data_IF_057438373151
#
_entry.id   IF_057438373151
#
_cell.length_a   1.000
_cell.length_b   1.000
_cell.length_c   1.000
_cell.angle_alpha   90.00
_cell.angle_beta   90.00
_cell.angle_gamma   90.00
#
_symmetry.space_group_name_H-M   'P 1'
#
loop_
_entity.id
_entity.type
_entity.pdbx_description
1 polymer ?
#
# COMPACT_ATOMS: atom_id res chain seq x y z
N UNK A 1 -4.67 -12.71 0.41
CA UNK A 1 -4.63 -11.73 1.58
C UNK A 1 -3.94 -12.84 2.85
N UNK A 2 -3.88 -13.79 2.79
CA UNK A 2 -3.33 -15.04 3.75
C UNK A 2 -1.80 -14.91 3.73
N UNK A 3 -1.15 -14.58 2.46
CA UNK A 3 -0.22 -14.34 2.27
C UNK A 3 0.36 -12.82 3.22
N UNK A 4 -0.13 -12.04 3.24
CA UNK A 4 -0.15 -10.71 3.83
C UNK A 4 -0.32 -10.62 5.39
N UNK A 5 -0.78 -12.07 6.15
CA UNK A 5 -1.24 -12.41 7.32
C UNK A 5 -2.30 -11.80 7.45
N UNK A 6 -3.67 -11.80 6.66
CA UNK A 6 -4.86 -11.33 6.95
C UNK A 6 -5.88 -12.53 6.81
N UNK A 7 -6.13 -12.92 7.75
CA UNK A 7 -6.77 -14.19 8.20
C UNK A 7 -8.43 -14.09 7.33
N UNK A 8 -9.01 -12.90 6.89
CA UNK A 8 -10.37 -12.84 6.41
C UNK A 8 -10.80 -11.70 6.03
N UNK A 9 -11.04 -11.81 4.64
CA UNK A 9 -11.46 -11.13 3.75
C UNK A 9 -13.12 -11.59 3.38
N UNK A 10 -14.19 -10.97 3.24
CA UNK A 10 -15.48 -11.65 3.26
C UNK A 10 -15.32 -11.56 1.33
N UNK A 11 -15.28 -12.57 1.07
CA UNK A 11 -15.82 -12.85 -0.29
C UNK A 11 -17.01 -13.30 -0.01
N UNK A 12 -17.67 -12.75 -1.46
CA UNK A 12 -19.26 -12.68 -1.39
C UNK A 12 -19.58 -13.24 -2.89
N UNK A 13 -19.34 -14.52 -2.23
CA UNK A 13 -19.86 -15.35 -3.79
C UNK A 13 -21.04 -16.01 -3.37
N UNK A 14 -21.67 -15.54 -4.93
CA UNK A 14 -23.04 -15.71 -4.92
C UNK A 14 -23.78 -15.11 -6.40
N UNK A 15 -24.19 -15.19 -6.89
CA UNK A 15 -25.41 -14.27 -8.30
C UNK A 15 -25.62 -13.51 -7.75
N UNK A 16 -25.33 -12.11 -7.78
CA UNK A 16 -25.95 -11.09 -7.37
C UNK A 16 -27.68 -10.58 -8.04
N UNK A 17 -28.46 -10.85 -7.17
CA UNK A 17 -30.14 -10.34 -7.86
C UNK A 17 -29.78 -8.58 -8.97
N UNK A 18 -30.32 -9.03 -9.75
CA UNK A 18 -30.59 -7.92 -11.00
C UNK A 18 -30.49 -6.26 -10.55
N UNK A 19 -31.01 -6.52 -9.24
CA UNK A 19 -31.47 -4.93 -8.39
C UNK A 19 -29.92 -4.30 -7.90
N UNK A 20 -28.75 -5.43 -7.52
CA UNK A 20 -27.61 -5.36 -7.33
C UNK A 20 -26.22 -4.93 -8.24
N UNK A 21 -26.52 -5.44 -9.86
CA UNK A 21 -26.12 -5.38 -10.55
C UNK A 21 -26.60 -3.41 -10.92
N UNK A 22 -28.08 -3.41 -11.29
CA UNK A 22 -28.18 -1.96 -11.08
C UNK A 22 -27.24 -0.68 -10.14
N UNK A 23 -27.64 -1.27 -9.37
CA UNK A 23 -26.99 -0.30 -7.57
C UNK A 23 -25.32 -0.16 -7.73
N UNK A 24 -24.66 -1.53 -8.44
CA UNK A 24 -23.06 -1.38 -8.71
C UNK A 24 -22.78 -0.70 -9.98
N UNK A 25 -23.68 -0.71 -11.10
CA UNK A 25 -23.62 0.05 -12.24
C UNK A 25 -23.41 1.81 -11.54
N UNK A 26 -24.76 2.04 -10.56
CA UNK A 26 -24.77 3.72 -10.32
C UNK A 26 -23.53 3.84 -9.72
N UNK A 27 -23.00 2.77 -8.45
CA UNK A 27 -21.88 2.58 -8.18
C UNK A 27 -20.82 3.01 -8.69
N UNK A 28 -20.71 2.52 -9.90
CA UNK A 28 -19.58 2.90 -10.93
C UNK A 28 -19.38 4.18 -11.56
N UNK A 29 -20.67 4.63 -11.78
CA UNK A 29 -20.80 6.35 -12.11
C UNK A 29 -20.77 7.10 -11.00
N UNK A 30 -20.84 6.77 -9.62
CA UNK A 30 -20.25 7.36 -8.64
C UNK A 30 -19.01 7.40 -7.95
N UNK A 31 -18.44 6.18 -7.78
CA UNK A 31 -16.93 6.29 -7.29
C UNK A 31 -15.85 7.06 -8.94
N UNK A 32 -16.44 7.12 -9.93
CA UNK A 32 -15.19 7.81 -11.07
C UNK A 32 -15.87 9.63 -10.84
N UNK A 33 -16.25 10.20 -9.99
CA UNK A 33 -16.39 11.51 -9.83
C UNK A 33 -15.11 12.26 -9.59
N UNK A 34 -14.95 11.62 -8.15
CA UNK A 34 -13.39 12.12 -7.44
C UNK A 34 -11.89 11.58 -7.99
N UNK A 35 -11.83 10.44 -8.25
CA UNK A 35 -10.89 9.50 -9.59
C UNK A 35 -10.74 9.91 -10.68
N UNK A 36 -11.86 10.43 -11.40
CA UNK A 36 -11.73 11.23 -12.57
C UNK A 36 -11.17 12.46 -12.46
N UNK A 37 -11.59 13.56 -11.79
CA UNK A 37 -11.24 14.73 -11.56
C UNK A 37 -9.83 14.82 -11.57
N UNK A 38 -8.90 13.65 -10.77
CA UNK A 38 -8.18 13.43 -9.96
C UNK A 38 -7.03 13.27 -11.32
N UNK A 39 -7.34 12.05 -12.41
CA UNK A 39 -6.89 11.57 -13.12
C UNK A 39 -6.99 12.35 -14.25
N UNK A 40 -8.30 13.46 -14.51
CA UNK A 40 -8.04 14.56 -15.61
C UNK A 40 -7.15 15.84 -15.73
N UNK A 41 -6.65 15.87 -13.88
CA UNK A 41 -5.60 16.94 -13.62
C UNK A 41 -4.29 17.17 -13.89
N UNK A 42 -4.24 18.19 -14.87
CA UNK A 42 -2.55 18.45 -15.19
C UNK A 42 -1.53 17.88 -14.76
N UNK A 43 -1.37 17.73 -13.46
CA UNK A 43 -0.67 17.41 -12.27
C UNK A 43 -0.50 15.31 -12.60
N UNK A 44 -1.59 15.05 -12.24
CA UNK A 44 -1.21 13.56 -12.37
C UNK A 44 -1.46 13.36 -13.68
N UNK A 45 -1.70 13.85 -14.55
CA UNK A 45 -0.99 13.19 -16.29
C UNK A 45 0.52 13.74 -16.41
N UNK A 46 1.40 14.32 -15.42
CA UNK A 46 2.47 14.22 -15.34
C UNK A 46 3.45 13.66 -14.66
N UNK A 47 2.35 13.27 -13.39
CA UNK A 47 3.41 12.26 -12.33
C UNK A 47 2.50 10.89 -13.14
N UNK A 48 1.49 10.60 -13.66
CA UNK A 48 1.77 9.45 -14.63
C UNK A 48 2.41 9.10 -15.73
N UNK A 49 2.52 9.81 -16.83
CA UNK A 49 3.87 10.09 -17.22
C UNK A 49 5.36 9.70 -16.78
N UNK A 50 5.75 10.72 -15.51
CA UNK A 50 6.72 10.11 -14.92
C UNK A 50 7.00 8.64 -14.12
N UNK A 51 5.72 8.48 -13.70
CA UNK A 51 5.59 6.96 -13.14
C UNK A 51 6.02 5.80 -13.88
N UNK A 52 5.72 6.11 -15.08
CA UNK A 52 5.01 5.07 -16.26
C UNK A 52 6.50 4.58 -16.78
N UNK A 53 7.51 5.71 -16.87
CA UNK A 53 8.94 6.20 -17.39
C UNK A 53 9.55 5.35 -15.95
N UNK A 54 9.35 4.91 -14.78
CA UNK A 54 10.24 5.08 -13.41
C UNK A 54 10.12 2.98 -13.23
N UNK A 55 8.78 2.81 -13.55
CA UNK A 55 8.96 1.31 -13.72
C UNK A 55 9.51 0.35 -14.51
N UNK A 56 9.85 0.77 -15.40
CA UNK A 56 10.28 0.05 -16.70
C UNK A 56 12.18 0.24 -16.45
N UNK A 57 11.90 1.11 -16.11
CA UNK A 57 13.87 1.81 -15.38
C UNK A 57 13.93 0.49 -13.76
N UNK A 58 13.06 0.91 -13.17
CA UNK A 58 13.30 0.17 -12.06
C UNK A 58 13.78 -1.55 -12.14
N UNK A 59 12.75 -2.43 -13.02
CA UNK A 59 12.60 -3.75 -13.65
C UNK A 59 13.39 -3.79 -14.50
N UNK A 60 14.09 -2.81 -15.30
CA UNK A 60 15.50 -3.32 -16.14
C UNK A 60 16.89 -3.35 -15.35
N UNK A 61 16.65 -2.24 -14.15
CA UNK A 61 18.24 -2.57 -12.90
C UNK A 61 18.06 -3.51 -12.16
N UNK A 62 16.98 -4.30 -11.57
CA UNK A 62 16.66 -5.30 -10.81
C UNK A 62 17.09 -5.98 -11.50
N UNK A 63 16.58 -6.79 -12.77
CA UNK A 63 16.83 -7.76 -13.72
C UNK A 63 18.62 -7.72 -14.35
N UNK A 64 19.05 -6.44 -14.66
CA UNK A 64 20.55 -6.95 -14.97
C UNK A 64 20.89 -6.71 -14.10
N UNK A 65 20.42 -6.36 -12.46
CA UNK A 65 21.51 -6.95 -11.46
C UNK A 65 21.33 -8.38 -10.55
N UNK A 66 20.38 -9.01 -11.41
CA UNK A 66 20.20 -10.49 -10.65
C UNK A 66 20.67 -11.17 -12.21
N UNK A 67 20.64 -11.12 -13.15
CA UNK A 67 20.93 -11.91 -14.47
C UNK A 67 22.20 -11.56 -15.33
N UNK A 68 22.26 -10.26 -14.80
CA UNK A 68 23.72 -9.99 -15.70
C UNK A 68 24.94 -9.72 -14.54
N UNK A 69 24.63 -9.89 -13.19
CA UNK A 69 25.70 -9.29 -11.78
C UNK A 69 26.45 -8.13 -12.03
N UNK A 70 25.28 -6.63 -12.20
CA UNK A 70 25.51 -5.74 -13.08
C UNK A 70 25.56 -4.90 -11.55
N UNK A 71 26.37 -4.12 -10.56
CA UNK A 71 26.15 -3.59 -9.16
C UNK A 71 24.32 -3.22 -9.19
N UNK A 72 24.57 -2.89 -8.07
CA UNK A 72 23.02 -2.10 -8.00
C UNK A 72 23.53 -0.21 -7.99
N UNK A 73 23.31 0.34 -8.63
CA UNK A 73 23.18 1.85 -8.84
C UNK A 73 22.29 2.78 -7.93
N UNK A 74 22.82 2.35 -6.42
CA UNK A 74 21.42 3.31 -5.33
C UNK A 74 20.97 4.59 -6.13
N UNK A 75 22.31 5.49 -6.57
CA UNK A 75 22.04 6.96 -6.92
C UNK A 75 20.54 6.79 -7.47
N UNK A 76 20.65 6.09 -8.60
CA UNK A 76 19.90 6.12 -9.89
C UNK A 76 18.64 5.66 -9.74
N UNK A 77 18.36 4.75 -8.28
CA UNK A 77 17.31 4.09 -7.82
C UNK A 77 17.23 4.60 -7.43
N UNK A 78 17.37 5.48 -5.99
CA UNK A 78 17.30 6.68 -5.44
C UNK A 78 16.44 7.78 -6.03
N UNK A 79 17.44 8.45 -7.05
CA UNK A 79 16.78 9.13 -8.04
C UNK A 79 15.66 8.81 -8.48
N UNK A 80 15.34 7.76 -9.35
CA UNK A 80 13.94 7.36 -9.70
C UNK A 80 12.44 7.42 -8.78
N UNK A 81 12.78 7.33 -7.17
CA UNK A 81 11.25 7.47 -6.56
C UNK A 81 11.50 9.11 -6.20
N UNK A 82 12.79 9.73 -5.41
CA UNK A 82 12.90 11.12 -5.37
C UNK A 82 12.21 11.98 -6.24
N UNK A 83 12.83 11.76 -7.78
CA UNK A 83 11.84 12.79 -9.00
C UNK A 83 10.16 12.48 -8.69
N UNK A 84 9.60 11.56 -8.29
CA UNK A 84 8.49 11.96 -8.10
C UNK A 84 8.21 12.45 -7.06
N UNK A 85 8.44 12.39 -5.58
CA UNK A 85 8.32 13.35 -4.62
C UNK A 85 9.10 15.15 -4.80
N UNK A 86 9.93 15.12 -5.61
CA UNK A 86 10.06 16.56 -5.79
C UNK A 86 8.92 17.75 -6.29
N UNK A 87 7.93 17.32 -7.23
CA UNK A 87 6.87 17.85 -7.95
C UNK A 87 5.69 17.70 -6.97
N UNK A 88 5.30 17.43 -6.22
CA UNK A 88 4.28 17.13 -4.69
C UNK A 88 4.76 18.10 -3.69
N UNK A 89 4.06 19.01 -3.05
CA UNK A 89 4.23 20.04 -2.22
C UNK A 89 3.72 19.33 -0.82
N UNK A 90 3.06 18.18 -0.70
CA UNK A 90 2.83 17.17 0.39
C UNK A 90 2.51 16.01 -0.15
N UNK A 91 2.57 14.97 1.45
CA UNK A 91 2.42 13.98 1.23
C UNK A 91 1.10 13.67 1.06
N UNK A 92 0.09 14.11 1.53
CA UNK A 92 -1.17 13.95 0.72
C UNK A 92 -2.20 13.83 -0.86
N UNK A 93 -1.30 15.06 -1.52
CA UNK A 93 -1.48 14.89 -2.95
C UNK A 93 -0.51 14.21 -3.29
N UNK A 94 0.75 13.20 -2.60
CA UNK A 94 1.18 12.17 -3.01
C UNK A 94 0.63 10.90 -3.23
N UNK A 95 0.05 11.06 -1.74
CA UNK A 95 -0.76 9.32 -1.83
C UNK A 95 -2.57 9.53 -2.90
N UNK A 96 -2.81 10.48 -3.16
CA UNK A 96 -3.90 10.97 -4.25
C UNK A 96 -3.54 10.55 -5.65
N UNK A 97 -1.86 10.72 -5.71
CA UNK A 97 -1.45 10.25 -6.93
C UNK A 97 -1.59 8.94 -7.12
N UNK A 98 -0.63 8.39 -5.74
CA UNK A 98 -0.59 6.79 -5.87
C UNK A 98 -1.77 6.22 -6.14
N UNK A 99 -2.78 6.60 -5.23
CA UNK A 99 -4.46 5.86 -4.90
C UNK A 99 -4.95 5.59 -6.35
N UNK A 100 -4.50 6.81 -7.48
CA UNK A 100 -4.90 6.66 -8.39
C UNK A 100 -4.08 6.10 -9.64
N UNK A 101 -3.05 5.33 -9.35
CA UNK A 101 -1.74 5.25 -10.40
C UNK A 101 -2.17 3.55 -9.78
N UNK A 102 -2.54 3.05 -8.74
CA UNK A 102 -3.17 1.74 -8.55
C UNK A 102 -3.92 0.66 -9.40
N UNK A 103 -4.99 1.71 -9.55
CA UNK A 103 -5.74 1.36 -10.81
C UNK A 103 -5.58 1.03 -12.21
N UNK A 104 -3.81 1.56 -12.38
CA UNK A 104 -3.35 1.47 -14.18
C UNK A 104 -2.34 0.93 -14.22
N UNK A 105 -1.48 0.15 -13.32
CA UNK A 105 -0.52 -0.25 -13.63
C UNK A 105 -0.70 -1.66 -12.37
N UNK A 106 -0.60 -2.69 -12.68
CA UNK A 106 -0.13 -4.20 -11.60
C UNK A 106 1.41 -5.21 -12.15
N UNK A 107 1.71 -4.39 -11.44
CA UNK A 107 3.27 -5.38 -11.64
C UNK A 107 4.14 -4.89 -10.03
N UNK A 108 4.49 -6.32 -9.95
CA UNK A 108 5.84 -6.30 -8.76
C UNK A 108 6.75 -4.83 -9.11
N UNK A 109 7.55 -4.20 -9.67
CA UNK A 109 8.24 -3.39 -9.89
C UNK A 109 7.08 -1.82 -9.44
N UNK A 110 6.01 -1.76 -9.53
CA UNK A 110 4.98 -0.84 -9.45
C UNK A 110 4.78 -0.45 -7.94
N UNK A 111 4.19 -1.85 -7.26
CA UNK A 111 4.23 -1.83 -6.16
C UNK A 111 5.89 -1.94 -5.33
N UNK A 112 6.65 -2.17 -5.61
CA UNK A 112 8.03 -2.01 -4.94
C UNK A 112 8.22 -0.30 -5.05
N UNK A 113 8.01 0.73 -6.30
CA UNK A 113 7.61 1.83 -6.34
C UNK A 113 6.72 2.18 -5.12
N UNK A 114 5.71 2.07 -4.83
CA UNK A 114 4.35 2.57 -4.15
C UNK A 114 4.73 2.14 -2.74
N UNK A 115 5.84 1.05 -2.63
CA UNK A 115 6.06 0.67 -0.93
C UNK A 115 7.30 1.80 -0.55
N UNK A 116 8.25 2.03 -1.55
CA UNK A 116 9.52 2.87 -1.01
C UNK A 116 8.66 4.30 -1.46
N UNK A 117 7.81 4.89 -1.83
CA UNK A 117 7.06 6.59 -1.37
C UNK A 117 6.07 5.98 -0.56
N UNK A 118 5.50 5.21 -0.28
CA UNK A 118 4.86 4.92 1.25
C UNK A 118 5.84 4.90 2.58
N UNK A 119 6.34 3.88 2.40
CA UNK A 119 7.64 4.20 3.77
C UNK A 119 8.40 5.39 4.16
N UNK A 120 9.21 6.19 2.77
CA UNK A 120 9.60 7.48 3.15
C UNK A 120 8.61 8.19 3.85
N UNK A 121 7.51 8.47 3.25
CA UNK A 121 6.03 9.51 3.84
C UNK A 121 5.91 8.78 5.22
N UNK A 122 6.03 7.45 5.73
CA UNK A 122 5.77 7.24 7.36
C UNK A 122 7.24 7.66 7.99
N UNK A 123 8.53 7.68 7.14
CA UNK A 123 9.21 8.26 7.41
C UNK A 123 9.85 9.93 8.14
N UNK A 124 8.69 10.61 7.11
CA UNK A 124 8.62 11.87 7.03
C UNK A 124 7.79 12.38 8.44
N UNK A 125 6.86 11.80 8.49
CA UNK A 125 5.79 11.94 9.86
C UNK A 125 6.55 11.20 11.09
N UNK A 126 7.91 10.88 11.15
CA UNK A 126 8.33 10.36 12.27
C UNK A 126 9.49 11.12 12.31
N UNK A 127 9.99 11.98 11.73
CA UNK A 127 11.03 12.85 11.76
C UNK A 127 12.11 12.65 11.44
N UNK A 128 12.15 11.66 10.50
CA UNK A 128 13.68 11.02 10.25
C UNK A 128 13.80 12.13 9.75
N UNK A 129 15.72 11.60 9.28
CA UNK A 129 16.56 12.38 8.65
C UNK A 129 16.82 12.30 7.35
N UNK A 130 17.37 12.96 6.84
CA UNK A 130 17.85 12.61 5.03
C UNK A 130 18.25 11.53 4.94
N UNK A 131 19.42 10.68 5.43
CA UNK A 131 20.32 9.49 5.00
C UNK A 131 19.03 8.32 5.58
N UNK A 132 17.99 8.34 7.05
CA UNK A 132 17.13 7.65 7.06
C UNK A 132 16.41 7.57 6.10
N UNK A 133 15.98 8.70 5.45
CA UNK A 133 14.78 8.61 4.49
C UNK A 133 15.06 7.98 3.21
N UNK A 134 16.57 8.48 2.66
CA UNK A 134 17.45 7.50 2.08
C UNK A 134 16.72 6.45 2.09
N UNK A 135 17.18 5.82 3.01
CA UNK A 135 17.35 3.96 3.35
C UNK A 135 16.17 3.87 3.60
N UNK A 136 15.04 4.06 4.04
CA UNK A 136 14.00 3.62 3.70
C UNK A 136 13.45 3.77 2.47
N UNK A 137 13.68 4.40 1.31
CA UNK A 137 13.23 4.97 -0.07
C UNK A 137 13.87 3.27 -0.82
N UNK A 138 14.96 3.47 -0.31
CA UNK A 138 15.86 1.97 -1.37
C UNK A 138 15.32 0.65 -0.51
N UNK A 139 15.19 0.70 1.00
CA UNK A 139 14.53 -0.58 1.05
C UNK A 139 13.15 -0.79 0.86
N UNK A 140 12.13 -0.24 0.74
CA UNK A 140 11.09 0.02 0.24
C UNK A 140 11.40 -0.55 -1.59
N UNK A 141 12.41 -0.80 -2.15
CA UNK A 141 12.51 -0.14 -3.62
C UNK A 141 13.14 -2.06 -3.73
N UNK A 142 13.49 -2.56 -2.68
CA UNK A 142 14.39 -3.40 -2.54
C UNK A 142 13.90 -4.61 -1.96
N UNK A 143 12.88 -4.15 -1.33
CA UNK A 143 12.46 -5.46 -0.11
C UNK A 143 12.13 -6.55 -0.48
N UNK A 144 11.52 -6.76 -1.68
CA UNK A 144 11.00 -7.63 -2.79
C UNK A 144 11.92 -8.30 -3.74
N UNK A 145 12.94 -7.59 -3.40
CA UNK A 145 13.94 -7.92 -4.84
C UNK A 145 14.41 -10.04 -4.86
N UNK A 146 14.01 -10.40 -4.03
CA UNK A 146 13.94 -12.11 -3.83
C UNK A 146 12.93 -12.98 -4.60
N UNK A 147 12.10 -12.11 -5.10
CA UNK A 147 10.98 -12.85 -5.73
C UNK A 147 11.49 -13.12 -7.29
N UNK A 148 12.42 -12.21 -7.33
CA UNK A 148 13.20 -12.72 -9.21
C UNK A 148 14.09 -14.12 -8.70
N UNK A 149 13.96 -14.75 -7.83
CA UNK A 149 14.42 -16.26 -7.77
C UNK A 149 13.54 -17.36 -7.70
N UNK A 150 12.08 -16.46 -7.51
CA UNK A 150 11.16 -17.31 -7.67
C UNK A 150 10.70 -17.98 -9.18
N UNK A 151 10.23 -18.89 -9.15
CA UNK A 151 9.41 -19.15 -10.45
C UNK A 151 8.12 -18.59 -11.17
N UNK A 152 8.50 -17.81 -12.06
CA UNK A 152 7.56 -16.44 -12.50
C UNK A 152 6.08 -17.16 -12.46
N UNK A 153 5.33 -18.58 -12.96
CA UNK A 153 4.22 -19.13 -12.87
C UNK A 153 4.25 -19.26 -11.50
N UNK A 154 4.68 -18.97 -10.40
CA UNK A 154 4.42 -19.41 -9.22
C UNK A 154 3.43 -17.89 -8.69
N UNK A 155 4.82 -16.71 -9.25
CA UNK A 155 4.29 -15.56 -8.84
C UNK A 155 3.37 -14.59 -9.38
N UNK A 156 3.20 -14.99 -10.96
CA UNK A 156 1.72 -14.71 -11.27
C UNK A 156 0.52 -16.00 -11.71
N UNK A 157 0.71 -16.70 -11.04
CA UNK A 157 -0.27 -17.91 -10.40
C UNK A 157 -1.82 -16.75 -10.42
N UNK A 158 -2.66 -16.73 -11.63
CA UNK A 158 -4.00 -15.97 -11.12
C UNK A 158 -4.79 -17.44 -10.22
N UNK A 159 -4.75 -16.68 -8.81
CA UNK A 159 -5.92 -17.63 -8.19
C UNK A 159 -4.45 -18.11 -6.78
N UNK A 160 -5.46 -18.90 -5.69
CA UNK A 160 -4.79 -19.18 -4.83
C UNK A 160 -3.78 -20.11 -4.81
N UNK A 161 -2.36 -19.57 -3.76
CA UNK A 161 -1.45 -20.50 -3.97
C UNK A 161 -1.65 -21.98 -3.46
N UNK A 162 -0.93 -23.31 -3.43
CA UNK A 162 -1.25 -24.18 -2.59
C UNK A 162 -0.21 -23.98 -1.67
N UNK A 163 -0.06 -24.65 -0.12
CA UNK A 163 0.62 -24.58 0.99
C UNK A 163 1.95 -24.71 0.37
N UNK A 164 2.82 -25.60 -0.59
CA UNK A 164 3.60 -25.63 -1.20
C UNK A 164 4.58 -24.71 -1.99
N UNK A 165 3.44 -23.75 -2.45
CA UNK A 165 3.56 -22.72 -3.26
C UNK A 165 3.96 -21.43 -2.64
N UNK A 166 2.95 -21.44 -1.17
CA UNK A 166 3.18 -20.40 -0.49
C UNK A 166 4.39 -20.72 0.11
N UNK A 167 4.64 -21.88 0.41
CA UNK A 167 6.53 -22.09 1.96
C UNK A 167 7.45 -21.54 0.55
N UNK A 168 7.67 -21.96 -1.13
CA UNK A 168 8.44 -21.36 -1.88
C UNK A 168 8.55 -19.68 -2.15
N UNK A 169 7.34 -19.26 -1.98
CA UNK A 169 6.89 -17.60 -1.99
C UNK A 169 7.84 -17.02 -0.98
N UNK A 170 7.26 -17.37 0.46
CA UNK A 170 8.28 -16.90 1.56
C UNK A 170 9.52 -17.44 1.82
N UNK A 171 10.32 -17.80 1.05
CA UNK A 171 11.71 -17.79 0.47
C UNK A 171 11.94 -16.49 0.13
N UNK A 172 11.48 -15.26 -0.02
CA UNK A 172 11.92 -14.21 -1.08
C UNK A 172 12.80 -13.43 -0.29
N UNK A 173 11.86 -12.89 1.32
CA UNK A 173 12.50 -12.67 1.88
C UNK A 173 14.51 -13.41 1.84
N UNK A 174 14.40 -14.48 2.21
CA UNK A 174 15.91 -15.26 2.48
C UNK A 174 16.50 -14.58 1.50
N UNK A 175 15.80 -15.38 0.08
CA UNK A 175 16.88 -14.89 -1.23
C UNK A 175 17.47 -13.33 -1.47
N UNK A 176 16.30 -12.19 -1.31
CA UNK A 176 16.48 -11.02 -1.16
C UNK A 176 17.80 -10.54 -0.16
N UNK A 177 17.82 -11.02 1.01
CA UNK A 177 19.06 -11.00 1.59
C UNK A 177 20.02 -11.35 1.24
N UNK A 178 20.35 -12.82 0.42
CA UNK A 178 21.22 -13.29 0.22
C UNK A 178 21.77 -12.56 -1.27
N UNK A 179 21.03 -12.24 -1.91
CA UNK A 179 21.03 -11.11 -3.22
C UNK A 179 22.02 -9.79 -2.60
N UNK A 180 21.42 -9.34 -1.51
CA UNK A 180 22.04 -7.93 -1.36
C UNK A 180 22.96 -8.48 -0.24
N UNK A 181 23.61 -9.50 0.56
CA UNK A 181 24.38 -9.53 1.33
C UNK A 181 25.16 -8.67 1.16
N UNK A 182 26.28 -9.03 -0.21
CA UNK A 182 27.66 -8.87 -0.60
C UNK A 182 27.51 -7.76 -1.22
N UNK A 183 26.31 -6.92 -1.40
CA UNK A 183 26.51 -5.51 -2.09
C UNK A 183 26.64 -3.94 -0.80
N UNK A 184 26.98 -3.27 -1.45
CA UNK A 184 27.63 -2.08 -0.34
C UNK A 184 26.24 -1.16 -0.52
N UNK A 185 25.25 -1.39 0.35
CA UNK A 185 24.27 -1.28 0.93
C UNK A 185 24.15 -1.41 2.22
N UNK A 186 23.60 -0.65 2.29
CA UNK A 186 23.18 -0.28 4.36
C UNK A 186 22.73 -1.63 4.58
N UNK A 187 23.18 -1.72 6.40
CA UNK A 187 22.76 -3.19 6.87
C UNK A 187 21.16 -3.37 7.08
N UNK A 188 20.66 -2.03 7.51
CA UNK A 188 19.29 -2.09 7.55
C UNK A 188 18.44 -2.12 6.00
N UNK A 189 19.03 -1.69 4.84
CA UNK A 189 17.95 -2.60 3.53
C UNK A 189 18.48 -3.84 3.19
N UNK A 190 19.71 -4.53 3.88
CA UNK A 190 19.85 -6.06 4.16
C UNK A 190 18.57 -6.58 4.87
N UNK A 191 18.25 -6.12 6.16
CA UNK A 191 17.27 -6.46 7.02
C UNK A 191 16.12 -6.23 6.55
N UNK A 192 15.91 -5.12 5.77
CA UNK A 192 14.49 -4.80 5.42
C UNK A 192 13.55 -5.64 3.96
N UNK A 193 14.75 -6.61 3.29
CA UNK A 193 14.45 -7.52 2.63
C UNK A 193 13.88 -8.95 3.36
N UNK A 194 15.21 -8.90 4.26
CA UNK A 194 15.17 -10.51 5.27
C UNK A 194 13.62 -10.33 5.90
N UNK A 195 13.25 -9.30 6.85
CA UNK A 195 12.72 -9.04 7.69
C UNK A 195 11.28 -8.59 7.55
N UNK A 196 10.92 -7.63 6.29
CA UNK A 196 9.59 -7.15 6.17
C UNK A 196 8.34 -7.69 6.21
N UNK A 197 8.50 -9.21 5.96
CA UNK A 197 7.18 -10.14 6.53
C UNK A 197 7.31 -10.58 8.04
N UNK A 198 8.20 -9.95 8.97
CA UNK A 198 7.85 -10.35 10.77
C UNK A 198 7.01 -9.57 11.06
N UNK A 199 6.48 -9.73 11.97
CA UNK A 199 4.94 -9.48 13.03
C UNK A 199 5.37 -9.38 14.08
N UNK A 200 4.91 -8.36 15.08
CA UNK A 200 5.43 -7.99 16.61
C UNK A 200 5.31 -8.70 17.23
N UNK A 201 3.71 -10.25 16.88
CA UNK A 201 3.53 -10.88 17.84
C UNK A 201 4.11 -12.40 17.79
N UNK A 202 5.02 -12.48 16.63
CA UNK A 202 5.66 -13.50 16.28
C UNK A 202 5.10 -14.67 15.51
N UNK A 203 3.80 -13.74 14.63
CA UNK A 203 3.19 -14.83 13.64
C UNK A 203 3.99 -14.77 12.01
N UNK A 204 5.27 -13.56 12.19
CA UNK A 204 5.65 -12.90 10.64
C UNK A 204 6.57 -14.52 10.48
N UNK A 205 7.12 -14.13 9.26
CA UNK A 205 8.35 -14.96 8.90
C UNK A 205 9.68 -13.59 8.27
N UNK A 206 10.58 -14.48 7.69
CA UNK A 206 11.20 -16.58 8.22
C UNK A 206 11.54 -16.47 9.42
N UNK A 207 11.80 -15.38 10.39
CA UNK A 207 12.53 -16.11 11.85
C UNK A 207 11.91 -16.32 12.91
N UNK A 208 10.45 -15.27 12.68
CA UNK A 208 9.80 -15.28 13.74
C UNK A 208 9.96 -14.27 14.90
N UNK A 209 10.95 -13.37 14.34
CA UNK A 209 10.84 -12.52 15.35
C UNK A 209 9.41 -11.42 16.30
N UNK A 210 9.97 -11.54 17.47
CA UNK A 210 8.74 -10.41 18.26
C UNK A 210 9.48 -9.25 18.54
N UNK A 211 8.40 -8.23 18.46
CA UNK A 211 8.67 -6.88 19.59
C UNK A 211 9.74 -5.99 18.82
N UNK A 212 10.56 -5.57 19.77
CA UNK A 212 11.35 -4.96 18.99
C UNK A 212 12.67 -5.40 18.41
N UNK A 213 13.11 -6.66 18.39
CA UNK A 213 13.44 -7.52 17.79
C UNK A 213 14.07 -6.96 15.70
N UNK A 214 12.43 -6.75 15.62
CA UNK A 214 12.13 -6.31 14.63
C UNK A 214 12.38 -4.77 14.00
N UNK A 215 13.65 -4.77 13.31
CA UNK A 215 14.13 -3.44 12.73
C UNK A 215 13.03 -2.38 12.77
N UNK A 216 13.14 -1.11 12.91
CA UNK A 216 12.30 -0.16 13.22
C UNK A 216 11.64 -0.04 11.27
N UNK A 217 12.78 0.06 10.61
CA UNK A 217 12.68 0.17 9.03
C UNK A 217 11.68 -0.58 8.17
N UNK A 218 12.60 -1.78 8.65
CA UNK A 218 11.49 -3.02 8.20
C UNK A 218 10.10 -3.18 9.02
N UNK A 219 9.67 -2.48 9.91
CA UNK A 219 8.36 -2.62 10.59
C UNK A 219 7.78 -1.29 9.41
N UNK A 220 8.23 -0.30 9.67
CA UNK A 220 7.56 0.88 8.45
C UNK A 220 7.55 0.20 6.81
N UNK A 221 8.63 -0.45 6.73
CA UNK A 221 7.97 -1.63 5.32
C UNK A 221 7.03 -2.46 5.11
N UNK A 222 7.46 -3.18 6.28
CA UNK A 222 5.65 -3.94 6.41
C UNK A 222 4.40 -3.51 6.30
N UNK A 223 4.34 -2.03 6.89
CA UNK A 223 2.63 -1.43 6.95
C UNK A 223 2.25 -0.86 5.73
N UNK A 224 3.61 -0.71 4.89
CA UNK A 224 3.36 -0.13 3.77
C UNK A 224 3.08 -0.76 2.56
N UNK A 225 3.57 -2.12 2.47
CA UNK A 225 3.55 -3.57 1.89
C UNK A 225 2.30 -3.73 1.89
N UNK A 226 1.73 -4.03 3.09
CA UNK A 226 0.35 -4.68 3.52
C UNK A 226 -0.66 -3.64 2.87
N UNK A 227 -0.47 -1.99 3.22
CA UNK A 227 -1.09 -1.41 2.52
C UNK A 227 -1.38 -1.02 1.06
N UNK A 228 -0.48 -1.16 0.38
CA UNK A 228 -0.60 -0.96 -0.83
C UNK A 228 -1.10 -2.31 -1.44
N UNK A 229 -0.73 -3.82 -1.25
CA UNK A 229 -1.17 -5.13 -1.53
C UNK A 229 -2.44 -4.55 -1.19
N UNK A 230 -3.06 -4.58 -0.33
CA UNK A 230 -4.48 -4.48 0.08
C UNK A 230 -5.31 -3.44 -0.56
N UNK A 231 -5.03 -2.21 -0.80
CA UNK A 231 -5.23 -0.92 -2.09
C UNK A 231 -5.23 -1.15 -3.77
N UNK A 232 -4.13 -2.06 -3.51
CA UNK A 232 -4.12 -1.97 -5.01
C UNK A 232 -5.16 -2.92 -6.07
N UNK A 233 -5.51 -2.46 -7.28
CA UNK A 233 -6.11 -3.00 -8.09
C UNK A 233 -5.33 -4.35 -8.38
N UNK A 234 -6.06 -5.78 -8.77
CA UNK A 234 -4.78 -6.56 -8.91
C UNK A 234 -6.07 -7.48 -10.44
N UNK A 235 -5.61 -7.80 -11.33
CA UNK A 235 -6.33 -8.60 -12.50
C UNK A 235 -7.26 -9.40 -12.31
N UNK A 236 -7.61 -10.31 -10.83
CA UNK A 236 -8.50 -10.61 -9.92
C UNK A 236 -9.18 -10.51 -9.18
N UNK A 237 -8.90 -9.03 -9.13
CA UNK A 237 -9.42 -8.53 -7.19
C UNK A 237 -9.09 -6.60 -7.70
N UNK A 238 -10.59 -6.32 -7.37
CA UNK A 238 -10.40 -4.75 -6.76
C UNK A 238 -9.70 -4.31 -5.65
N UNK A 239 -8.96 -3.03 -5.60
CA UNK A 239 -8.17 -2.88 -4.49
C UNK A 239 -9.49 -2.57 -3.23
N UNK A 240 -9.44 -2.77 -1.87
CA UNK A 240 -10.20 -2.60 -1.20
C UNK A 240 -9.90 -1.11 -0.53
N UNK A 241 -11.31 -0.50 0.09
CA UNK A 241 -11.54 0.70 0.36
C UNK A 241 -10.61 1.18 1.24
N UNK A 242 -9.94 2.27 1.63
CA UNK A 242 -9.22 2.62 2.69
C UNK A 242 -9.45 2.62 3.76
N UNK A 243 -10.45 2.59 3.78
CA UNK A 243 -11.26 2.82 5.02
C UNK A 243 -11.94 1.71 5.77
N UNK A 244 -11.59 0.61 5.12
CA UNK A 244 -11.55 -0.97 5.51
C UNK A 244 -10.01 -1.24 5.60
N UNK A 245 -9.07 -0.79 4.56
CA UNK A 245 -8.05 -1.02 5.00
C UNK A 245 -7.79 -0.52 6.50
N UNK A 246 -7.99 0.63 6.64
CA UNK A 246 -7.70 1.26 8.24
C UNK A 246 -8.45 0.44 9.36
N UNK A 247 -9.51 0.07 8.62
CA UNK A 247 -10.47 -0.94 9.95
C UNK A 247 -9.65 -2.43 10.26
N UNK A 248 -9.07 -2.64 8.96
CA UNK A 248 -8.50 -3.91 9.38
C UNK A 248 -6.84 -3.73 10.05
N UNK A 249 -6.60 -2.76 9.99
CA UNK A 249 -5.44 -2.40 10.74
C UNK A 249 -6.03 -1.86 11.95
N UNK A 250 -6.55 -1.21 12.62
CA UNK A 250 -7.82 -1.02 13.69
C UNK A 250 -7.59 -2.42 14.33
N UNK A 251 -8.19 -3.44 14.05
CA UNK A 251 -8.74 -4.64 14.42
C UNK A 251 -7.70 -5.75 14.74
N UNK A 252 -6.37 -5.46 13.52
CA UNK A 252 -5.76 -7.15 13.83
C UNK A 252 -4.12 -5.73 13.67
N UNK A 253 -3.89 -4.72 13.65
CA UNK A 253 -2.62 -4.27 13.27
C UNK A 253 -1.98 -3.66 14.48
N UNK A 254 -2.73 -3.67 15.63
CA UNK A 254 -2.21 -3.00 16.52
C UNK A 254 -1.14 -3.86 17.39
N UNK A 255 -1.44 -5.52 16.93
CA UNK A 255 -0.29 -6.54 17.61
C UNK A 255 0.46 -6.96 16.78
N UNK A 256 0.32 -6.56 15.81
CA UNK A 256 1.48 -6.91 14.60
C UNK A 256 2.05 -5.98 13.95
N UNK A 257 2.28 -4.73 14.17
CA UNK A 257 3.47 -3.81 14.13
C UNK A 257 3.62 -2.49 15.22
N UNK A 258 4.89 -2.22 15.49
CA UNK A 258 5.27 -1.08 16.48
C UNK A 258 4.34 0.18 16.61
N UNK A 259 3.37 0.10 17.05
CA UNK A 259 2.10 1.03 17.53
C UNK A 259 2.39 2.38 17.50
N UNK A 260 3.74 2.90 17.87
CA UNK A 260 4.06 4.13 16.88
C UNK A 260 3.99 4.21 15.25
N UNK A 261 4.85 3.37 14.75
CA UNK A 261 4.30 3.02 13.16
C UNK A 261 3.16 3.19 12.86
N UNK A 262 2.32 2.07 12.82
CA UNK A 262 1.03 2.31 12.87
C UNK A 262 -0.01 2.77 12.95
N UNK A 263 -0.01 3.68 14.44
CA UNK A 263 -0.93 4.66 14.55
C UNK A 263 -0.86 6.21 13.63
N UNK A 264 0.54 6.25 13.71
CA UNK A 264 0.86 7.68 12.98
C UNK A 264 0.31 7.67 11.62
N UNK A 265 1.02 6.20 10.99
CA UNK A 265 0.43 5.92 9.37
C UNK A 265 -1.23 6.13 9.01
N UNK A 266 -1.96 5.43 10.10
CA UNK A 266 -3.26 5.43 10.30
C UNK A 266 -3.74 6.98 10.63
N UNK A 267 -3.99 7.56 11.05
CA UNK A 267 -4.22 8.81 11.70
C UNK A 267 -3.80 10.19 9.97
N UNK A 268 -2.36 9.88 9.78
CA UNK A 268 -2.16 10.53 8.64
C UNK A 268 -3.03 10.07 7.44
N UNK A 269 -2.88 8.82 7.09
CA UNK A 269 -3.37 7.92 6.02
C UNK A 269 -5.47 8.93 6.23
N UNK A 270 -5.49 8.77 7.27
CA UNK A 270 -7.19 8.47 7.25
C UNK A 270 -7.58 10.12 7.08
N UNK A 271 -6.54 11.09 7.16
CA UNK A 271 -6.46 12.47 7.29
C UNK A 271 -6.38 13.18 5.71
N UNK A 272 -6.09 12.38 5.05
CA UNK A 272 -5.96 12.55 3.55
C UNK A 272 -7.14 12.50 3.03
N UNK A 273 -8.56 12.58 3.10
CA UNK A 273 -9.50 11.93 2.71
C UNK A 273 -10.53 12.57 3.35
N UNK A 274 -9.77 13.85 3.93
CA UNK A 274 -10.75 14.94 4.23
C UNK A 274 -11.01 15.71 3.06
N UNK A 275 -12.04 16.10 3.23
CA UNK A 275 -12.55 16.92 1.73
C UNK A 275 -13.13 15.94 0.07
N UNK A 276 -12.77 14.63 0.59
CA UNK A 276 -13.30 13.49 -0.83
C UNK A 276 -14.54 12.84 -0.54
N UNK A 277 -15.44 12.78 -1.60
CA UNK A 277 -16.51 12.24 -1.27
C UNK A 277 -16.94 11.05 -1.98
N UNK A 278 -17.50 10.74 -0.48
CA UNK A 278 -17.73 9.46 -0.43
C UNK A 278 -19.50 8.93 -0.44
N UNK A 279 -19.28 7.23 -0.87
CA UNK A 279 -20.61 6.74 -0.52
C UNK A 279 -20.70 6.31 0.12
N UNK A 280 -21.61 6.08 1.13
CA UNK A 280 -22.18 5.29 2.69
C UNK A 280 -22.65 3.89 1.89
N UNK A 281 -22.79 2.96 2.75
CA UNK A 281 -23.00 1.68 3.01
C UNK A 281 -25.12 1.79 2.59
N UNK A 282 -25.48 2.61 2.65
CA UNK A 282 -26.75 2.54 2.51
C UNK A 282 -27.12 3.47 1.09
N UNK A 283 -26.49 3.95 0.16
CA UNK A 283 -26.36 4.31 -0.90
C UNK A 283 -26.32 5.84 -1.32
N UNK A 284 -26.54 6.54 0.06
CA UNK A 284 -25.96 7.76 0.23
C UNK A 284 -24.53 8.53 0.43
N UNK A 285 -24.75 9.78 -0.50
CA UNK A 285 -23.15 10.24 -0.63
C UNK A 285 -23.42 11.55 -0.36
N UNK A 286 -21.79 11.91 -0.02
CA UNK A 286 -21.72 12.65 1.01
C UNK A 286 -20.43 12.96 1.09
N UNK A 287 -19.54 14.34 1.52
CA UNK A 287 -18.47 14.54 1.46
C UNK A 287 -17.91 14.23 3.29
N UNK A 288 -16.70 13.98 3.42
CA UNK A 288 -16.05 13.97 4.71
C UNK A 288 -15.64 15.15 5.53
N UNK A 289 -16.08 15.64 6.01
CA UNK A 289 -15.54 17.10 6.58
C UNK A 289 -14.94 16.63 7.97
N UNK A 290 -15.05 15.62 8.68
CA UNK A 290 -14.00 15.70 9.82
C UNK A 290 -13.55 14.26 10.42
N UNK A 291 -12.83 13.87 10.49
CA UNK A 291 -11.91 12.17 10.86
C UNK A 291 -12.47 12.54 12.64
N UNK A 292 -12.63 11.50 12.89
CA UNK A 292 -12.15 11.20 14.19
C UNK A 292 -10.97 10.82 15.01
N UNK A 293 -10.32 11.17 15.66
CA UNK A 293 -9.16 10.64 16.25
C UNK A 293 -9.02 9.41 16.85
N UNK A 294 -10.47 8.86 17.43
CA UNK A 294 -10.42 7.98 17.83
C UNK A 294 -10.61 6.66 17.22
N UNK A 295 -11.63 7.01 16.25
CA UNK A 295 -12.15 6.15 15.62
C UNK A 295 -11.94 5.93 13.78
N UNK A 296 -10.70 5.96 12.90
CA UNK A 296 -10.73 6.63 12.23
C UNK A 296 -11.34 6.20 11.16
N UNK A 297 -12.06 5.01 11.10
CA UNK A 297 -13.20 4.39 10.45
C UNK A 297 -14.62 5.01 10.49
N UNK A 298 -14.58 5.89 10.97
CA UNK A 298 -16.23 6.73 11.88
C UNK A 298 -16.37 8.20 11.49
N UNK A 299 -15.54 9.09 9.85
CA UNK A 299 -15.76 10.24 9.98
C UNK A 299 -17.25 10.64 10.11
N UNK A 300 -16.96 11.91 10.14
CA UNK A 300 -18.52 12.94 10.16
C UNK A 300 -18.45 13.37 8.25
N UNK A 301 -19.77 12.68 7.76
CA UNK A 301 -20.22 13.34 6.75
C UNK A 301 -20.94 13.97 6.09
N UNK A 302 -20.83 15.54 5.36
CA UNK A 302 -21.99 16.60 5.23
C UNK A 302 -22.51 15.59 3.48
N UNK A 303 -23.79 15.41 3.68
CA UNK A 303 -24.63 14.66 2.42
C UNK A 303 -24.72 15.79 1.82
N UNK A 304 -25.21 15.44 0.46
CA UNK A 304 -25.31 17.06 -0.53
C UNK A 304 -26.59 17.67 -0.35
N UNK A 305 -28.09 17.15 0.75
CA UNK A 305 -28.64 17.82 1.13
C UNK A 305 -28.60 19.20 2.22
N UNK A 306 -27.28 18.83 2.76
CA UNK A 306 -25.94 19.72 3.51
C UNK A 306 -26.73 18.72 4.89
N UNK A 307 -27.15 17.87 5.33
CA UNK A 307 -27.30 17.06 6.69
C UNK A 307 -25.97 17.03 7.07
N UNK A 308 -25.57 16.78 8.20
CA UNK A 308 -24.23 16.22 8.79
C UNK A 308 -24.22 15.06 9.17
N UNK A 309 -24.38 13.32 8.98
CA UNK A 309 -24.19 12.50 9.37
C UNK A 309 -22.75 12.30 10.26
N UNK A 310 -22.42 11.97 11.81
CA UNK A 310 -21.44 11.49 12.13
C UNK A 310 -21.42 9.88 12.33
N UNK A 311 -21.00 9.44 11.45
CA UNK A 311 -20.75 7.60 12.15
C UNK A 311 -20.22 6.86 12.44
N UNK A 312 -19.88 7.50 13.65
CA UNK A 312 -19.84 6.94 15.38
C UNK A 312 -21.10 7.15 15.91
N UNK A 313 -21.91 8.09 15.84
CA UNK A 313 -23.62 7.60 16.26
C UNK A 313 -24.43 6.76 15.43
N UNK A 314 -23.89 6.27 14.52
CA UNK A 314 -24.48 5.51 13.34
C UNK A 314 -23.70 3.97 13.17
N UNK A 315 -23.51 3.29 13.88
CA UNK A 315 -22.97 2.08 13.65
C UNK A 315 -23.12 1.07 12.43
N UNK A 316 -24.37 1.62 11.70
CA UNK A 316 -24.91 0.57 10.67
C UNK A 316 -24.55 1.31 9.58
N UNK A 317 -23.77 2.43 9.14
CA UNK A 317 -23.33 2.66 8.00
C UNK A 317 -22.12 2.97 8.24
N UNK A 318 -21.60 2.64 7.35
CA UNK A 318 -19.76 2.78 6.96
C UNK A 318 -19.17 3.60 5.29
N UNK A 319 -18.31 4.02 5.22
CA UNK A 319 -18.01 4.53 3.83
C UNK A 319 -17.79 2.70 3.37
N UNK A 320 -18.21 3.25 2.27
CA UNK A 320 -18.34 1.77 1.12
C UNK A 320 -17.46 2.32 0.05
N UNK A 321 -17.27 3.30 -0.32
CA UNK A 321 -16.46 3.76 -1.35
C UNK A 321 -15.86 5.10 -1.47
N UNK A 322 -14.80 5.55 -1.78
CA UNK A 322 -14.09 6.62 -2.07
C UNK A 322 -14.86 7.19 -3.60
N UNK A 323 -15.41 8.49 -3.63
CA UNK A 323 -16.09 8.55 -5.18
C UNK A 323 -14.78 9.61 -6.12
#
# INVERSE_FOLDING_TARGET
LEFYGIESARIIDGALPVDAIQSMAEEKEAVDRYSERVRNSKEFKVFKANYEKKVPFLEKSINDFVTKNIPLDQEALLSCALDLFARHSTTISMFDMLHNMRKITDSTYAHSLNVSLISRMIGMWQDYNADDLETLTLGGLLHDIGKSKIPPEIINKPGRLTPEEYELVKKHSEYGYELLKNQNVSVRIKKIALTHHERCDGSGYPIGLIGDDIDDFANIVAIADVYDAMTADRCYRRGVCPFEVIATFEREGLGKYKPQFITSFLEHIANTYINNDVMLSNGMTGKIVLINKHRLTRPVVRLEDGEFINLEKRPELYVQTII
#
